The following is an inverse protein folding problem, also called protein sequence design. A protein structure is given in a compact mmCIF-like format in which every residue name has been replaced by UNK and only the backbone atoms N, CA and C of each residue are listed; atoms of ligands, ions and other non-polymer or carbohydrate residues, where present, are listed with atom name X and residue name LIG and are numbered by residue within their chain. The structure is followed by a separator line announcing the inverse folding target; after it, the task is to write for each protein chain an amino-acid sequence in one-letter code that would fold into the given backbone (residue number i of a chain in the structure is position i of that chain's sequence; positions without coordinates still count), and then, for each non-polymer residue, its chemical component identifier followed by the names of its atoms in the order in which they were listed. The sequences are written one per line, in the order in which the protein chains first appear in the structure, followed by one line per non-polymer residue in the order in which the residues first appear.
data_IF_858063303255
#
_entry.id   IF_858063303255
#
_cell.length_a   1.000
_cell.length_b   1.000
_cell.length_c   1.000
_cell.angle_alpha   90.00
_cell.angle_beta   90.00
_cell.angle_gamma   90.00
#
_symmetry.space_group_name_H-M   'P 1'
#
loop_
_entity.id
_entity.type
_entity.pdbx_description
1 polymer ?
#
# COMPACT_ATOMS: atom_id res chain seq x y z
N UNK A 1 -32.09 7.48 4.60
CA UNK A 1 -31.65 7.81 3.23
C UNK A 1 -30.55 7.23 3.06
N UNK A 2 -29.86 6.00 3.28
CA UNK A 2 -28.35 5.52 2.95
C UNK A 2 -27.63 6.19 1.62
N UNK A 3 -26.68 6.46 1.41
CA UNK A 3 -26.52 6.57 0.11
C UNK A 3 -25.39 5.47 -0.09
N UNK A 4 -25.28 4.37 -0.74
CA UNK A 4 -24.61 3.54 -1.28
C UNK A 4 -23.77 4.15 -2.39
N UNK A 5 -22.39 4.22 -1.84
CA UNK A 5 -21.31 4.06 -2.75
C UNK A 5 -20.94 3.22 -3.68
N UNK A 6 -21.22 3.35 -5.14
CA UNK A 6 -21.34 2.06 -5.76
C UNK A 6 -19.87 2.27 -6.21
N UNK A 7 -18.78 1.35 -6.00
CA UNK A 7 -17.32 1.33 -6.38
C UNK A 7 -17.48 1.11 -7.80
N UNK A 8 -17.76 1.84 -8.73
CA UNK A 8 -17.76 1.37 -9.92
C UNK A 8 -16.30 0.63 -10.35
N UNK A 9 -16.26 -0.50 -11.01
CA UNK A 9 -15.07 -1.46 -11.32
C UNK A 9 -14.68 -0.82 -12.14
N UNK A 10 -13.75 0.10 -12.20
CA UNK A 10 -12.53 0.76 -13.73
C UNK A 10 -12.01 -0.23 -14.11
N UNK A 11 -12.57 -0.60 -15.26
CA UNK A 11 -11.69 -1.11 -16.33
C UNK A 11 -10.15 -1.16 -16.66
N UNK A 12 -9.46 -1.90 -16.47
CA UNK A 12 -8.10 -1.96 -16.11
C UNK A 12 -7.58 -0.49 -16.60
N UNK A 13 -6.93 0.49 -15.43
CA UNK A 13 -6.58 1.63 -15.72
C UNK A 13 -5.12 1.05 -15.12
N UNK A 14 -4.53 1.03 -16.56
CA UNK A 14 -2.81 0.58 -17.05
C UNK A 14 -2.35 1.12 -15.69
N UNK A 15 -2.02 0.88 -14.24
CA UNK A 15 -1.45 1.40 -13.91
C UNK A 15 0.71 0.62 -13.88
N UNK A 16 0.70 1.61 -14.45
CA UNK A 16 2.58 1.43 -14.77
C UNK A 16 3.13 1.71 -13.54
N UNK A 17 4.33 0.98 -13.22
CA UNK A 17 5.53 1.41 -12.28
C UNK A 17 5.90 0.29 -11.25
N UNK A 18 6.61 0.78 -10.55
CA UNK A 18 7.63 -0.61 -9.64
C UNK A 18 7.28 -0.24 -8.16
N UNK A 19 7.24 -1.31 -7.28
CA UNK A 19 7.45 -0.82 -5.92
C UNK A 19 8.73 -1.60 -5.20
N UNK A 20 9.60 -1.02 -5.16
CA UNK A 20 11.07 -2.05 -4.17
C UNK A 20 10.42 -1.98 -2.66
N UNK A 21 10.43 -2.94 -2.17
CA UNK A 21 9.74 -3.90 -1.10
C UNK A 21 10.87 -4.69 -0.53
N UNK A 22 11.17 -4.71 0.74
CA UNK A 22 11.72 -6.15 1.47
C UNK A 22 10.76 -6.27 3.04
N UNK A 23 10.73 -7.41 2.69
CA UNK A 23 9.74 -8.53 3.30
C UNK A 23 10.59 -9.49 3.76
N UNK A 24 10.75 -9.75 5.73
CA UNK A 24 11.15 -10.82 6.25
C UNK A 24 10.34 -11.26 7.74
N UNK A 25 10.59 -12.32 7.86
CA UNK A 25 9.99 -12.83 9.44
C UNK A 25 11.29 -12.30 10.68
N UNK A 26 10.79 -11.65 11.81
CA UNK A 26 11.26 -11.43 12.84
C UNK A 26 10.49 -11.87 14.25
N UNK A 27 10.92 -12.82 14.70
CA UNK A 27 10.38 -13.28 16.16
C UNK A 27 8.52 -13.20 15.89
N UNK A 28 8.28 -13.91 14.84
CA UNK A 28 6.85 -14.27 14.90
C UNK A 28 6.04 -13.28 14.00
N UNK A 29 6.74 -11.87 14.04
CA UNK A 29 6.75 -10.80 13.13
C UNK A 29 6.94 -10.89 11.76
N UNK A 30 5.53 -10.70 10.86
CA UNK A 30 5.94 -9.83 9.28
C UNK A 30 6.79 -8.18 9.32
N UNK A 31 7.75 -8.37 8.88
CA UNK A 31 8.38 -6.80 8.57
C UNK A 31 8.11 -6.81 6.94
N UNK A 32 7.52 -5.68 6.98
CA UNK A 32 7.62 -5.02 5.68
C UNK A 32 8.04 -3.65 5.52
N UNK A 33 9.08 -3.65 4.90
CA UNK A 33 9.84 -2.28 4.20
C UNK A 33 9.52 -2.03 3.12
N UNK A 34 8.58 -0.74 3.02
CA UNK A 34 8.61 0.44 1.90
C UNK A 34 9.46 1.41 1.58
N UNK A 35 10.25 0.86 0.20
CA UNK A 35 11.67 1.51 0.34
C UNK A 35 10.80 2.87 -0.47
N UNK A 36 10.86 2.41 -1.89
CA UNK A 36 10.24 3.30 -3.00
C UNK A 36 9.66 3.15 -4.06
N UNK A 37 9.15 3.78 -4.82
CA UNK A 37 8.23 3.68 -6.04
C UNK A 37 8.63 4.21 -6.96
N UNK A 38 9.14 3.44 -8.12
CA UNK A 38 9.61 4.11 -9.42
C UNK A 38 8.55 4.16 -10.63
N UNK A 39 8.46 5.09 -11.60
CA UNK A 39 7.70 5.58 -12.55
C UNK A 39 6.51 4.85 -12.38
N UNK A 40 5.83 5.41 -10.88
CA UNK A 40 4.61 5.80 -10.98
C UNK A 40 3.43 6.59 -11.94
N UNK A 41 2.60 5.52 -12.16
CA UNK A 41 1.55 6.68 -13.01
C UNK A 41 0.21 6.30 -12.56
N UNK A 42 -0.50 7.86 -13.04
CA UNK A 42 -2.21 7.69 -12.32
C UNK A 42 -2.73 8.14 -13.30
N UNK A 43 -3.47 7.61 -14.52
CA UNK A 43 -3.64 8.28 -15.26
C UNK A 43 -3.41 9.31 -15.85
N UNK A 44 -3.85 10.51 -16.41
CA UNK A 44 -3.28 11.18 -17.13
C UNK A 44 -2.08 12.20 -16.18
N UNK A 45 -1.95 11.86 -14.40
CA UNK A 45 -0.97 12.45 -14.00
C UNK A 45 0.06 11.91 -13.95
N UNK A 46 1.36 12.63 -14.70
CA UNK A 46 2.68 12.24 -14.15
C UNK A 46 3.35 12.20 -12.95
N UNK A 47 2.66 13.12 -12.05
CA UNK A 47 3.42 12.89 -10.66
C UNK A 47 2.22 13.00 -9.55
N UNK A 48 2.16 12.10 -9.46
CA UNK A 48 1.20 11.41 -8.50
C UNK A 48 1.32 12.06 -7.63
N UNK A 49 0.30 12.47 -6.00
CA UNK A 49 0.68 12.08 -4.69
C UNK A 49 0.12 10.97 -4.14
N UNK A 50 1.38 10.20 -3.68
CA UNK A 50 1.11 8.32 -3.41
C UNK A 50 1.52 8.18 -1.89
N UNK A 51 0.79 7.13 -1.82
CA UNK A 51 0.67 6.98 -0.33
C UNK A 51 0.76 5.07 -0.63
N UNK A 52 1.88 3.99 0.26
CA UNK A 52 1.48 2.66 0.19
C UNK A 52 0.47 2.25 1.50
N UNK A 53 -0.70 1.71 1.20
CA UNK A 53 -0.89 0.62 2.02
C UNK A 53 -0.71 -0.38 2.29
N UNK A 54 -0.59 -1.12 3.30
CA UNK A 54 -0.08 -2.72 3.73
C UNK A 54 -0.92 -3.06 4.59
N UNK A 55 -1.45 -4.38 4.61
CA UNK A 55 -2.23 -5.39 5.08
C UNK A 55 -1.80 -6.96 4.69
N UNK A 56 -1.81 -7.73 5.79
CA UNK A 56 -2.07 -9.17 5.56
C UNK A 56 -3.43 -9.53 5.27
N UNK A 57 -3.51 -10.61 4.60
CA UNK A 57 -4.74 -11.44 4.10
C UNK A 57 -4.35 -12.60 4.60
N UNK A 58 -5.13 -13.39 5.26
CA UNK A 58 -6.80 -12.70 5.85
C UNK A 58 -6.43 -11.79 6.92
N UNK A 59 -7.09 -10.86 6.88
CA UNK A 59 -7.66 -9.75 7.48
C UNK A 59 -8.70 -10.77 8.89
N UNK A 60 -7.99 -11.39 9.80
CA UNK A 60 -8.82 -12.15 11.05
C UNK A 60 -10.27 -11.56 11.47
N UNK A 61 -11.35 -11.65 11.24
CA UNK A 61 -12.29 -10.80 11.90
C UNK A 61 -12.06 -11.01 13.73
N UNK A 62 -11.53 -9.92 14.09
CA UNK A 62 -11.91 -9.99 16.20
C UNK A 62 -10.19 -9.71 16.40
N UNK A 63 -9.51 -10.07 15.44
CA UNK A 63 -8.32 -9.36 15.61
C UNK A 63 -7.75 -7.91 15.32
N UNK A 64 -6.48 -7.08 16.35
CA UNK A 64 -6.17 -5.62 16.01
C UNK A 64 -5.82 -6.04 13.88
N UNK A 65 -6.49 -5.02 13.45
CA UNK A 65 -6.65 -4.88 11.87
C UNK A 65 -4.75 -4.71 11.82
N UNK A 66 -4.16 -5.65 10.62
CA UNK A 66 -2.89 -5.26 9.96
C UNK A 66 -2.83 -4.17 9.06
N UNK A 67 -3.80 -3.36 8.79
CA UNK A 67 -3.81 -2.52 7.49
C UNK A 67 -3.06 -0.60 8.36
N UNK A 68 -1.77 -0.80 7.61
CA UNK A 68 -1.07 0.63 8.02
C UNK A 68 -0.94 1.26 6.91
N UNK A 69 -0.63 2.30 6.59
CA UNK A 69 -0.14 3.21 5.29
C UNK A 69 0.96 3.95 5.83
N UNK A 70 2.11 4.38 4.75
CA UNK A 70 3.14 5.44 4.79
C UNK A 70 2.14 6.79 4.71
N UNK A 71 3.17 7.54 4.79
CA UNK A 71 3.10 9.06 4.72
C UNK A 71 2.78 9.31 3.10
N UNK A 72 2.29 10.55 3.14
CA UNK A 72 1.95 10.76 1.63
C UNK A 72 3.14 11.55 0.98
N UNK A 73 3.87 11.05 -0.47
CA UNK A 73 4.85 11.70 -0.77
C UNK A 73 4.01 12.34 -2.13
N UNK A 74 4.27 13.55 -2.08
CA UNK A 74 3.16 14.62 -3.01
C UNK A 74 4.27 14.44 -4.20
N UNK A 75 3.45 14.51 -5.53
CA UNK A 75 4.40 15.27 -6.61
C UNK A 75 5.37 14.18 -7.45
N UNK A 76 5.39 13.15 -7.22
CA UNK A 76 6.22 12.38 -7.26
C UNK A 76 5.98 11.15 -8.26
N UNK A 77 6.53 10.34 -9.36
CA UNK A 77 6.46 9.21 -10.05
C UNK A 77 8.13 8.26 -9.45
N UNK A 78 8.46 8.90 -8.71
CA UNK A 78 9.72 8.35 -7.99
C UNK A 78 9.81 8.39 -6.34
N UNK A 79 8.54 8.02 -5.86
CA UNK A 79 8.77 8.41 -4.33
C UNK A 79 9.30 7.98 -3.41
N UNK A 80 10.17 8.15 -2.27
CA UNK A 80 10.95 7.36 -1.61
C UNK A 80 10.15 7.62 -0.36
N UNK A 81 9.82 6.32 0.33
CA UNK A 81 9.08 6.02 1.71
C UNK A 81 9.76 5.91 2.74
N UNK A 82 10.77 4.53 3.09
CA UNK A 82 11.58 4.48 3.51
C UNK A 82 10.68 3.94 4.55
N UNK A 83 9.85 3.36 4.81
CA UNK A 83 9.08 3.28 6.22
C UNK A 83 8.80 1.46 6.34
N UNK A 84 8.47 1.35 7.64
CA UNK A 84 8.61 0.14 8.48
C UNK A 84 7.29 -0.61 8.65
N UNK A 85 6.62 -1.49 8.77
CA UNK A 85 5.58 -1.92 9.53
C UNK A 85 6.19 -3.13 9.83
N UNK A 86 5.91 -3.34 11.07
CA UNK A 86 5.60 -4.82 11.85
C UNK A 86 4.34 -5.61 12.20
N UNK A 87 3.83 -6.85 11.27
CA UNK A 87 2.36 -6.56 11.48
C UNK A 87 2.53 -8.18 12.63
N UNK A 88 1.43 -8.47 13.29
CA UNK A 88 1.37 -10.23 13.69
C UNK A 88 0.66 -10.78 12.65
N UNK A 89 1.62 -11.52 12.13
CA UNK A 89 0.41 -12.70 11.46
C UNK A 89 0.60 -14.04 12.19
N UNK A 90 -0.24 -14.51 12.16
CA UNK A 90 -0.58 -15.58 12.80
C UNK A 90 -0.03 -16.57 11.17
N UNK A 91 1.10 -17.15 11.42
CA UNK A 91 1.98 -17.80 10.40
C UNK A 91 2.29 -19.69 10.52
#
# INVERSE_FOLDING_TARGET
METRSSRRKKEGVFMKGQLKLSVYLNYGLVTVHVVQGRHLTSGSQLQPDTFVMVSLIPDEKGTMSTRCRTGVVKNSSCPFFNEKFSLYGNI
#
